data_IF_982828969526
#
_entry.id   IF_982828969526
#
_cell.length_a   1.000
_cell.length_b   1.000
_cell.length_c   1.000
_cell.angle_alpha   90.00
_cell.angle_beta   90.00
_cell.angle_gamma   90.00
#
_symmetry.space_group_name_H-M   'P 1'
#
loop_
_entity.id
_entity.type
_entity.pdbx_description
1 polymer ?
#
# COMPACT_ATOMS: atom_id res chain seq x y z
N UNK A 1 26.42 28.13 2.47
CA UNK A 1 26.42 27.69 1.01
C UNK A 1 24.98 26.64 1.79
N UNK A 2 23.54 26.27 1.02
CA UNK A 2 22.61 26.01 1.33
C UNK A 2 22.52 23.85 1.08
N UNK A 3 22.47 23.10 2.09
CA UNK A 3 22.26 21.98 1.20
C UNK A 3 20.69 22.04 1.66
N UNK A 4 19.92 21.10 0.33
CA UNK A 4 18.63 21.13 0.30
C UNK A 4 18.43 18.96 0.51
N UNK A 5 17.64 18.41 1.53
CA UNK A 5 17.50 16.89 1.81
C UNK A 5 16.22 16.62 1.07
N UNK A 6 15.93 16.30 -0.30
CA UNK A 6 14.69 16.20 -0.89
C UNK A 6 14.94 14.73 -1.33
N UNK A 7 15.52 12.90 -0.51
CA UNK A 7 15.83 12.07 -0.77
C UNK A 7 14.38 11.34 -1.23
N UNK A 8 13.01 11.79 -0.76
CA UNK A 8 11.99 10.90 -0.49
C UNK A 8 11.74 9.99 -0.11
N UNK A 9 10.72 8.89 -0.32
CA UNK A 9 10.65 7.84 0.08
C UNK A 9 10.23 6.37 -1.34
N UNK A 10 10.52 5.37 -0.22
CA UNK A 10 10.07 4.33 -1.43
C UNK A 10 9.23 3.58 -0.89
N UNK A 11 8.47 2.67 -1.96
CA UNK A 11 7.26 1.70 -1.00
C UNK A 11 7.68 0.68 -0.23
N UNK A 12 7.15 0.51 0.71
CA UNK A 12 6.93 -0.56 1.99
C UNK A 12 6.70 -1.86 1.10
N UNK A 13 7.77 -2.65 1.03
CA UNK A 13 7.84 -4.11 0.67
C UNK A 13 7.97 -5.41 1.78
N UNK A 14 7.20 -6.30 1.68
CA UNK A 14 7.08 -7.86 2.31
C UNK A 14 8.13 -8.72 1.49
N UNK A 15 8.54 -9.82 2.48
CA UNK A 15 9.39 -11.01 1.92
C UNK A 15 9.11 -10.98 0.32
N UNK A 16 7.79 -11.30 0.10
CA UNK A 16 7.01 -12.10 -1.02
C UNK A 16 6.70 -11.14 -1.94
N UNK A 17 7.28 -9.96 -2.21
CA UNK A 17 7.07 -8.71 -2.88
C UNK A 17 7.83 -8.65 -4.05
N UNK A 18 8.70 -9.60 -3.99
CA UNK A 18 9.31 -10.05 -5.63
C UNK A 18 8.70 -11.48 -6.29
N UNK A 19 7.82 -12.01 -5.44
CA UNK A 19 7.04 -12.73 -6.40
C UNK A 19 6.24 -12.14 -7.56
N UNK A 20 5.94 -13.10 -8.39
CA UNK A 20 5.93 -12.18 -10.00
C UNK A 20 4.26 -12.00 -9.65
N UNK A 21 3.57 -11.06 -10.08
CA UNK A 21 2.26 -10.69 -9.99
C UNK A 21 1.59 -9.47 -9.21
N UNK A 22 3.59 -9.69 -8.07
CA UNK A 22 2.55 -9.12 -7.04
C UNK A 22 3.29 -7.33 -7.24
N UNK A 23 2.76 -6.58 -6.69
CA UNK A 23 3.06 -5.41 -7.37
C UNK A 23 3.15 -3.93 -6.01
N UNK A 24 3.75 -2.81 -6.49
CA UNK A 24 3.94 -1.42 -5.61
C UNK A 24 3.35 -0.44 -6.55
N UNK A 25 3.03 0.62 -6.08
CA UNK A 25 2.80 1.90 -6.57
C UNK A 25 3.80 2.90 -5.78
N UNK A 26 4.34 3.63 -6.85
CA UNK A 26 5.50 4.35 -6.19
C UNK A 26 6.18 5.25 -7.24
N UNK A 27 6.59 4.75 -8.50
CA UNK A 27 7.26 5.20 -9.49
C UNK A 27 6.09 5.15 -10.69
N UNK A 28 6.57 5.97 -11.74
CA UNK A 28 5.28 6.03 -13.26
C UNK A 28 5.89 4.63 -13.43
N UNK A 29 6.86 3.93 -13.44
CA UNK A 29 6.93 1.93 -13.98
C UNK A 29 6.48 1.37 -13.16
N UNK A 30 6.14 1.30 -11.81
CA UNK A 30 5.32 0.69 -11.13
C UNK A 30 3.84 0.88 -11.26
N UNK A 31 3.71 2.09 -11.94
CA UNK A 31 1.95 2.08 -12.78
C UNK A 31 1.54 1.70 -13.77
N UNK A 32 2.75 1.79 -14.49
CA UNK A 32 3.17 1.39 -16.22
C UNK A 32 3.12 -0.63 -16.12
N UNK A 33 3.45 -0.66 -14.95
CA UNK A 33 3.63 -2.18 -14.94
C UNK A 33 2.05 -2.89 -14.42
N UNK A 34 1.64 -2.19 -13.36
CA UNK A 34 0.27 -2.42 -12.75
C UNK A 34 -0.81 -2.06 -13.79
N UNK A 35 -0.75 -0.84 -14.59
CA UNK A 35 -1.59 -1.17 -15.91
C UNK A 35 -2.38 -2.39 -16.51
N UNK A 36 -0.47 -3.17 -16.66
CA UNK A 36 -0.94 -4.33 -17.74
C UNK A 36 -1.70 -5.45 -17.02
N UNK A 37 -2.05 -5.25 -15.82
CA UNK A 37 -2.53 -5.97 -14.87
C UNK A 37 -4.52 -5.86 -14.66
N UNK A 38 -4.24 -4.93 -15.10
CA UNK A 38 -5.75 -4.18 -14.99
C UNK A 38 -6.37 -4.31 -15.89
N UNK A 39 -7.29 -6.12 -15.98
CA UNK A 39 -8.11 -6.23 -17.04
C UNK A 39 -9.46 -6.78 -16.75
N UNK A 40 -10.41 -6.29 -17.11
CA UNK A 40 -12.22 -6.74 -16.53
C UNK A 40 -11.96 -8.33 -16.30
N UNK A 41 -12.75 -8.61 -15.34
CA UNK A 41 -13.04 -10.35 -14.81
C UNK A 41 -12.12 -11.08 -14.19
N UNK A 42 -10.74 -10.26 -13.88
CA UNK A 42 -9.70 -10.80 -13.05
C UNK A 42 -9.60 -10.23 -11.68
N UNK A 43 -9.25 -10.80 -10.82
CA UNK A 43 -9.27 -10.46 -9.17
C UNK A 43 -7.88 -10.12 -8.62
N UNK A 44 -8.28 -8.61 -8.48
CA UNK A 44 -6.92 -8.09 -7.70
C UNK A 44 -7.31 -7.63 -6.11
N UNK A 45 -5.92 -8.14 -5.41
CA UNK A 45 -5.91 -8.33 -3.94
C UNK A 45 -5.12 -6.82 -3.51
N UNK A 46 -5.66 -6.35 -2.99
CA UNK A 46 -4.81 -4.87 -2.55
C UNK A 46 -4.87 -4.74 -0.90
N UNK A 47 -3.86 -4.85 -0.40
CA UNK A 47 -2.88 -4.88 0.92
C UNK A 47 -2.85 -3.87 1.45
N UNK A 48 -3.73 -3.37 1.97
CA UNK A 48 -3.69 -2.01 2.80
C UNK A 48 -4.51 -1.11 2.11
N UNK A 49 -5.73 -0.52 3.14
CA UNK A 49 -6.57 0.11 2.71
C UNK A 49 -6.21 1.90 3.27
N UNK A 50 -4.98 1.88 3.17
CA UNK A 50 -4.39 3.93 2.73
C UNK A 50 -4.87 4.37 1.50
N UNK A 51 -4.54 5.33 1.11
CA UNK A 51 -4.68 6.07 -0.11
C UNK A 51 -4.67 5.47 -1.27
N UNK A 52 -3.36 5.01 -1.70
CA UNK A 52 -2.70 4.18 -3.01
C UNK A 52 -3.44 2.96 -2.88
N UNK A 53 -4.23 2.14 -1.90
CA UNK A 53 -4.47 0.82 -1.78
C UNK A 53 -6.50 1.59 -2.25
N UNK A 54 -6.68 2.56 -1.96
CA UNK A 54 -8.08 3.43 -2.17
C UNK A 54 -8.04 3.28 -3.60
N UNK A 55 -7.41 4.07 -3.85
CA UNK A 55 -7.54 4.94 -5.50
C UNK A 55 -7.16 3.84 -6.30
N UNK A 56 -6.41 2.41 -6.22
CA UNK A 56 -5.70 1.35 -7.18
C UNK A 56 -6.98 0.62 -6.97
N UNK A 57 -7.95 0.33 -5.88
CA UNK A 57 -8.94 -0.11 -6.15
C UNK A 57 -10.32 -0.25 -6.86
N UNK A 58 -10.37 1.14 -6.39
CA UNK A 58 -11.50 2.29 -7.51
C UNK A 58 -11.24 1.98 -8.83
N UNK A 59 -10.08 2.67 -9.25
CA UNK A 59 -9.64 2.35 -10.91
C UNK A 59 -10.01 1.33 -11.37
N UNK A 60 -9.41 -0.34 -10.50
CA UNK A 60 -9.71 -1.40 -10.91
C UNK A 60 -11.34 -1.89 -10.91
N UNK A 61 -11.89 -1.43 -9.92
CA UNK A 61 -13.39 -1.76 -10.01
C UNK A 61 -13.93 -0.66 -11.37
N UNK A 62 -13.65 0.02 -11.77
CA UNK A 62 -14.19 1.04 -12.80
C UNK A 62 -13.66 -0.02 -14.08
N UNK A 63 -12.70 -0.26 -13.94
CA UNK A 63 -12.42 -1.21 -15.02
C UNK A 63 -12.99 -2.66 -15.45
N UNK A 64 -13.55 -3.04 -14.76
CA UNK A 64 -14.58 -4.07 -14.35
C UNK A 64 -13.70 -5.21 -13.82
N UNK A 65 -12.78 -4.94 -12.82
CA UNK A 65 -12.08 -6.25 -11.86
C UNK A 65 -13.12 -6.24 -10.92
N UNK A 66 -12.33 -7.81 -10.29
CA UNK A 66 -13.22 -7.79 -8.93
C UNK A 66 -12.21 -7.90 -8.13
N UNK A 67 -12.23 -6.65 -6.54
CA UNK A 67 -11.42 -6.78 -5.65
C UNK A 67 -11.74 -6.71 -4.54
N UNK A 68 -11.15 -7.41 -3.91
CA UNK A 68 -10.54 -7.92 -2.38
C UNK A 68 -9.88 -6.53 -1.64
N UNK A 69 -10.32 -6.02 -0.80
CA UNK A 69 -9.15 -4.79 -0.07
C UNK A 69 -8.67 -5.27 1.31
N UNK A 70 -7.65 -5.62 1.93
CA UNK A 70 -7.29 -6.38 3.23
C UNK A 70 -6.50 -4.88 4.05
N UNK A 71 -7.03 -4.96 5.13
CA UNK A 71 -6.38 -3.95 6.09
C UNK A 71 -6.13 -4.37 7.25
N UNK A 72 -5.22 -4.61 8.30
CA UNK A 72 -5.06 -4.97 9.83
C UNK A 72 -5.73 -3.88 10.27
N UNK A 73 -6.32 -2.70 10.00
CA UNK A 73 -7.05 -2.05 11.15
C UNK A 73 -8.42 -2.62 10.74
N UNK A 74 -9.52 -1.53 11.67
CA UNK A 74 -10.83 -2.24 11.57
C UNK A 74 -11.53 -0.81 10.41
N UNK A 75 -11.07 -0.37 10.17
CA UNK A 75 -11.11 0.79 8.97
C UNK A 75 -10.09 1.27 8.22
N UNK A 76 -10.55 1.57 7.03
CA UNK A 76 -9.49 2.16 5.81
C UNK A 76 -9.14 3.58 6.68
N UNK A 77 -8.37 3.68 6.20
CA UNK A 77 -7.23 5.12 6.12
C UNK A 77 -7.13 5.63 7.68
N UNK A 78 -7.12 4.49 8.82
CA UNK A 78 -7.25 4.77 9.83
C UNK A 78 -5.85 5.35 11.16
N UNK A 79 -5.16 5.98 9.88
CA UNK A 79 -3.77 6.44 10.21
C UNK A 79 -3.78 7.82 10.05
N UNK A 80 -4.56 8.07 8.99
CA UNK A 80 -4.85 9.33 8.41
C UNK A 80 -5.93 10.28 8.66
N UNK A 81 -7.40 9.65 9.15
CA UNK A 81 -8.33 9.74 9.25
C UNK A 81 -9.04 9.34 10.43
N UNK A 82 -9.85 9.76 11.22
CA UNK A 82 -10.95 9.44 12.28
C UNK A 82 -11.63 8.25 11.34
N UNK A 83 -12.33 7.08 12.07
CA UNK A 83 -13.27 5.99 12.39
C UNK A 83 -14.31 6.21 11.44
N UNK A 84 -14.82 7.47 11.74
CA UNK A 84 -16.44 8.16 10.97
C UNK A 84 -16.20 8.49 9.83
N UNK A 85 -14.75 8.60 9.11
CA UNK A 85 -14.73 9.18 8.08
C UNK A 85 -14.11 8.14 7.46
N UNK A 86 -13.10 7.20 7.85
CA UNK A 86 -12.70 5.81 7.39
C UNK A 86 -14.03 5.00 6.58
N UNK A 87 -15.14 4.96 7.90
CA UNK A 87 -16.51 4.16 7.66
C UNK A 87 -17.04 4.66 6.44
N UNK A 88 -17.07 5.84 6.22
CA UNK A 88 -17.47 6.56 4.44
C UNK A 88 -16.76 5.65 3.61
N UNK A 89 -15.67 5.49 3.45
CA UNK A 89 -15.02 5.00 2.55
C UNK A 89 -15.22 3.48 1.96
N UNK A 90 -15.39 3.15 3.53
CA UNK A 90 -15.51 1.61 3.33
C UNK A 90 -16.87 1.55 2.82
N UNK A 91 -18.02 2.28 3.11
CA UNK A 91 -19.11 1.86 2.61
C UNK A 91 -19.65 2.50 0.97
N UNK A 92 -18.44 3.30 0.73
CA UNK A 92 -18.56 3.76 -0.78
C UNK A 92 -17.66 2.53 -1.84
N UNK A 93 -16.78 1.88 -1.22
CA UNK A 93 -15.89 0.72 -2.09
C UNK A 93 -16.93 -0.49 -1.92
N UNK A 94 -17.70 -0.49 -1.00
CA UNK A 94 -18.49 -1.94 -0.97
C UNK A 94 -19.46 -1.31 -1.68
N UNK A 95 -20.44 -0.17 -1.73
CA UNK A 95 -21.39 0.39 -3.26
C UNK A 95 -20.73 -0.14 -4.15
N UNK A 96 -19.41 0.17 -5.01
CA UNK A 96 -19.06 -0.25 -6.29
C UNK A 96 -18.51 -1.50 -6.00
N UNK A 97 -19.06 -2.53 -5.42
CA UNK A 97 -18.62 -3.85 -5.32
C UNK A 97 -17.50 -4.75 -4.70
N UNK A 98 -16.24 -3.56 -4.03
CA UNK A 98 -15.12 -4.49 -3.59
C UNK A 98 -15.66 -5.07 -2.57
N UNK A 99 -15.13 -6.26 -2.36
CA UNK A 99 -15.12 -6.90 -1.10
C UNK A 99 -14.22 -6.25 -0.06
N UNK A 100 -14.11 -6.04 1.56
CA UNK A 100 -13.44 -5.81 2.24
C UNK A 100 -12.98 -6.43 3.46
N UNK A 101 -12.04 -6.98 3.79
CA UNK A 101 -11.36 -7.60 4.82
C UNK A 101 -10.61 -6.64 5.85
N UNK A 102 -11.26 -5.80 6.88
CA UNK A 102 -10.76 -5.86 8.11
C UNK A 102 -10.21 -6.56 9.23
N UNK A 103 -9.34 -6.14 10.37
CA UNK A 103 -8.87 -6.53 11.41
C UNK A 103 -7.92 -7.58 10.61
N UNK A 104 -8.02 -7.84 9.71
CA UNK A 104 -6.73 -9.08 9.16
C UNK A 104 -5.59 -8.60 8.24
N UNK A 105 -4.11 -9.45 8.38
CA UNK A 105 -3.71 -9.11 8.04
C UNK A 105 -3.23 -10.32 6.24
N UNK A 106 -2.59 -10.31 5.34
CA UNK A 106 -1.65 -11.45 4.47
C UNK A 106 -0.11 -11.88 4.90
N UNK A 107 -0.31 -12.89 5.57
CA UNK A 107 0.82 -13.54 6.15
C UNK A 107 2.45 -14.03 5.12
N UNK A 108 1.27 -14.50 4.01
CA UNK A 108 2.01 -15.63 2.90
C UNK A 108 1.47 -14.83 1.47
N UNK A 109 1.98 -14.74 0.28
CA UNK A 109 1.52 -14.65 -0.84
C UNK A 109 2.30 -15.88 -2.09
N UNK A 110 1.52 -16.73 -2.03
CA UNK A 110 2.30 -17.90 -2.83
C UNK A 110 1.99 -18.15 -4.38
N UNK A 111 2.42 -18.17 -5.64
CA UNK A 111 1.91 -18.79 -6.42
C UNK A 111 0.83 -20.30 -6.87
N UNK A 112 0.16 -20.31 -7.20
CA UNK A 112 -0.45 -21.23 -7.55
C UNK A 112 -1.15 -21.47 -8.73
N UNK A 113 -0.39 -21.95 -9.95
CA UNK A 113 -0.74 -22.37 -11.45
C UNK A 113 -0.61 -21.01 -11.78
N UNK A 114 -1.82 -20.04 -12.29
CA UNK A 114 -1.69 -18.77 -13.06
C UNK A 114 -2.31 -17.43 -12.16
N UNK A 115 -2.48 -17.86 -10.74
CA UNK A 115 -2.73 -17.08 -10.01
C UNK A 115 -1.65 -16.63 -9.01
N UNK A 116 -2.30 -16.58 -7.73
CA UNK A 116 -1.76 -16.24 -6.49
C UNK A 116 -2.52 -16.55 -5.39
N UNK A 117 -2.09 -17.46 -4.37
CA UNK A 117 -2.64 -17.37 -3.45
C UNK A 117 -2.26 -16.79 -2.11
N UNK A 118 -3.56 -15.91 -1.54
CA UNK A 118 -2.75 -14.84 -0.33
C UNK A 118 -3.36 -16.01 0.97
N UNK A 119 -2.49 -15.74 1.84
CA UNK A 119 -2.94 -16.74 3.91
C UNK A 119 -2.93 -15.90 4.51
N UNK A 120 -3.84 -15.85 5.23
CA UNK A 120 -4.75 -14.40 6.07
C UNK A 120 -4.48 -14.86 7.37
N UNK A 121 -4.43 -14.02 8.35
CA UNK A 121 -4.41 -13.97 9.59
C UNK A 121 -4.98 -14.99 10.50
N UNK A 122 -6.31 -14.74 9.73
CA UNK A 122 -7.81 -15.51 10.23
C UNK A 122 -7.55 -17.04 10.15
N UNK A 123 -6.92 -17.38 8.85
CA UNK A 123 -6.19 -18.62 8.81
C UNK A 123 -7.10 -18.72 7.53
N UNK A 124 -7.95 -18.02 6.83
CA UNK A 124 -8.70 -18.02 5.66
C UNK A 124 -7.40 -17.90 4.56
N UNK A 125 -8.37 -18.28 3.40
CA UNK A 125 -7.35 -18.16 1.97
C UNK A 125 -7.86 -17.38 0.91
N UNK A 126 -7.91 -16.95 -0.17
CA UNK A 126 -8.40 -17.05 -1.47
C UNK A 126 -7.50 -16.85 -2.33
N UNK A 127 -7.24 -16.48 -3.92
CA UNK A 127 -6.72 -16.84 -4.80
C UNK A 127 -6.93 -15.21 -5.45
N UNK A 128 -6.41 -14.62 -6.15
CA UNK A 128 -6.28 -13.40 -6.68
C UNK A 128 -5.11 -13.89 -8.23
N UNK A 129 -5.45 -12.84 -8.91
CA UNK A 129 -4.76 -12.81 -10.10
C UNK A 129 -3.40 -11.88 -10.10
N UNK A 130 -3.90 -10.74 -9.32
CA UNK A 130 -2.72 -9.69 -8.79
C UNK A 130 -2.59 -9.31 -7.54
N UNK A 131 -1.40 -9.02 -7.56
CA UNK A 131 -1.45 -8.10 -6.20
C UNK A 131 -1.09 -7.00 -5.59
N UNK A 132 -1.58 -5.91 -5.23
CA UNK A 132 -0.97 -4.62 -4.88
C UNK A 132 -0.72 -4.47 -3.51
N UNK A 133 0.49 -3.88 -3.13
CA UNK A 133 1.13 -3.52 -2.01
C UNK A 133 0.69 -2.06 -1.31
N UNK A 134 -0.19 -1.83 -0.42
CA UNK A 134 -0.35 -0.23 -0.41
C UNK A 134 -0.02 -0.41 1.07
N UNK A 135 0.98 -0.65 1.61
CA UNK A 135 1.16 -0.80 2.87
C UNK A 135 2.20 0.07 3.77
N UNK A 136 1.78 1.79 3.00
CA UNK A 136 3.09 2.90 3.50
C UNK A 136 3.98 2.56 2.49
N UNK A 137 5.06 3.90 3.04
CA UNK A 137 6.27 4.03 2.60
C UNK A 137 7.16 3.58 3.55
N UNK A 138 8.93 4.04 3.11
CA UNK A 138 9.56 3.92 4.43
C UNK A 138 10.80 4.88 3.70
N UNK A 139 10.84 6.35 4.23
CA UNK A 139 11.76 7.39 3.47
C UNK A 139 13.11 6.97 4.00
N UNK A 140 13.79 7.46 2.59
CA UNK A 140 15.07 7.42 2.25
C UNK A 140 16.25 8.54 3.30
N UNK A 141 16.23 8.03 4.37
CA UNK A 141 17.14 8.77 5.12
C UNK A 141 18.48 7.59 5.86
N UNK A 142 18.48 6.70 5.36
CA UNK A 142 19.55 5.82 6.05
C UNK A 142 21.11 6.42 5.69
N UNK A 143 21.22 6.90 4.91
CA UNK A 143 22.31 7.75 4.18
C UNK A 143 22.40 8.73 5.77
N UNK A 144 22.17 9.51 6.21
CA UNK A 144 22.14 10.55 7.48
C UNK A 144 22.39 9.99 8.95
N UNK A 145 22.05 8.70 8.85
CA UNK A 145 22.43 8.06 10.08
C UNK A 145 23.41 8.30 11.18
N UNK A 146 25.11 8.53 10.17
CA UNK A 146 25.98 9.21 10.78
C UNK A 146 25.95 10.97 10.83
N UNK A 147 25.25 11.52 10.21
CA UNK A 147 25.49 12.69 10.17
C UNK A 147 25.26 13.91 10.67
N UNK A 148 24.92 13.06 12.25
CA UNK A 148 24.53 14.20 13.16
C UNK A 148 23.27 14.81 13.56
N UNK A 149 22.47 14.72 11.85
CA UNK A 149 21.13 14.82 11.66
C UNK A 149 20.30 14.02 12.96
N UNK A 150 18.96 14.83 13.36
CA UNK A 150 18.72 13.48 14.14
C UNK A 150 17.33 13.27 13.43
N UNK A 151 17.27 11.79 12.98
CA UNK A 151 16.45 11.44 12.17
C UNK A 151 15.55 10.85 13.50
N UNK A 152 13.81 10.86 12.65
CA UNK A 152 12.88 10.20 13.36
C UNK A 152 11.24 10.14 12.62
N UNK A 153 11.66 8.82 12.00
CA UNK A 153 10.59 8.53 10.44
C UNK A 153 11.31 9.46 9.40
N UNK A 154 12.31 9.86 8.99
CA UNK A 154 12.40 11.02 8.78
C UNK A 154 13.74 12.28 8.62
N UNK A 155 14.13 13.19 8.45
CA UNK A 155 14.78 14.63 9.25
C UNK A 155 13.95 15.17 9.97
N UNK A 156 14.04 15.27 11.36
CA UNK A 156 13.13 16.54 12.07
C UNK A 156 13.94 17.35 11.84
N UNK A 157 12.76 18.64 11.77
CA UNK A 157 12.86 19.81 10.79
C UNK A 157 12.08 20.87 11.82
N UNK A 158 12.64 22.23 12.27
CA UNK A 158 12.28 22.90 12.31
C UNK A 158 10.45 23.33 11.71
N UNK A 159 10.61 24.78 12.17
CA UNK A 159 9.07 25.16 11.50
C UNK A 159 9.53 25.83 9.97
N UNK A 160 10.85 25.98 9.91
CA UNK A 160 11.43 26.66 8.50
C UNK A 160 11.68 25.71 7.92
N UNK A 161 11.70 24.41 7.80
CA UNK A 161 12.36 23.34 7.96
C UNK A 161 13.91 22.91 7.86
N UNK A 162 14.28 23.15 8.78
CA UNK A 162 15.73 23.38 9.03
C UNK A 162 16.20 22.34 10.22
N UNK A 163 17.07 21.21 9.34
CA UNK A 163 17.30 20.08 10.50
C UNK A 163 17.66 20.07 11.87
N UNK A 164 17.26 19.19 12.31
CA UNK A 164 17.76 20.01 13.98
C UNK A 164 19.25 18.60 14.25
N UNK A 165 20.00 19.37 15.30
CA UNK A 165 21.04 17.77 15.51
C UNK A 165 22.35 18.24 14.23
N UNK A 166 22.42 19.19 13.56
CA UNK A 166 23.28 20.15 12.92
C UNK A 166 24.19 21.28 13.53
#
# INVERSE_FOLDING_TARGET
DILVIATGARARRTPWATVPGVHVLRTRDDADRLRTELVADRHMAVIGAGFIGAEAAATALTVGMHVTIIEPLDAPMGRAMNTEVGGIFADKHREHGAELRFGVSVEDVAPTGSRLRLALTDGSAFEADTVLLGIGAVVNTEWLESSGITLDNGVVCDARLAAVGV
#
